data_IF_903514651382
#
_entry.id   IF_903514651382
#
_cell.length_a   1.000
_cell.length_b   1.000
_cell.length_c   1.000
_cell.angle_alpha   90.00
_cell.angle_beta   90.00
_cell.angle_gamma   90.00
#
_symmetry.space_group_name_H-M   'P 1'
#
loop_
_entity.id
_entity.type
_entity.pdbx_description
1 polymer ?
#
# COMPACT_ATOMS: atom_id res chain seq x y z
N UNK A 1 -18.91 7.13 -6.17
CA UNK A 1 -17.78 8.36 -6.19
C UNK A 1 -16.70 7.27 -6.79
N UNK A 2 -15.32 7.73 -7.53
CA UNK A 2 -14.27 7.96 -7.93
C UNK A 2 -13.62 7.69 -6.96
N UNK A 3 -12.17 6.75 -6.96
CA UNK A 3 -11.48 5.99 -6.13
C UNK A 3 -10.53 7.37 -6.02
N UNK A 4 -10.07 7.82 -4.86
CA UNK A 4 -9.37 8.98 -5.08
C UNK A 4 -7.55 8.31 -5.14
N UNK A 5 -7.29 9.68 -6.49
CA UNK A 5 -5.66 8.89 -6.95
C UNK A 5 -4.68 10.65 -6.75
N UNK A 6 -5.10 11.00 -5.91
CA UNK A 6 -4.47 11.75 -5.36
C UNK A 6 -3.04 11.71 -4.91
N UNK A 7 -1.94 12.53 -5.56
CA UNK A 7 -0.69 11.88 -5.39
C UNK A 7 0.53 13.14 -5.01
N UNK A 8 1.22 12.82 -3.59
CA UNK A 8 2.18 14.37 -3.47
C UNK A 8 3.36 13.59 -2.68
N UNK A 9 4.09 14.78 -2.64
CA UNK A 9 5.71 14.21 -2.40
C UNK A 9 5.69 14.22 -1.21
N UNK A 10 6.70 12.97 -0.77
CA UNK A 10 6.36 13.17 0.68
C UNK A 10 7.64 13.62 1.29
N UNK A 11 7.31 14.38 2.34
CA UNK A 11 8.79 14.96 3.25
C UNK A 11 9.77 13.75 3.59
N UNK A 12 10.94 13.42 3.15
CA UNK A 12 11.16 12.58 3.70
C UNK A 12 11.77 12.45 4.65
N UNK A 13 12.99 13.49 5.28
CA UNK A 13 13.62 14.29 6.31
C UNK A 13 12.25 13.96 7.70
N UNK A 14 11.07 14.71 7.37
CA UNK A 14 10.27 14.78 8.34
C UNK A 14 9.63 13.25 8.43
N UNK A 15 9.40 12.49 7.41
CA UNK A 15 9.14 10.82 7.27
C UNK A 15 9.81 9.87 8.48
N UNK A 16 10.98 10.12 7.94
CA UNK A 16 11.89 9.58 9.05
C UNK A 16 12.05 10.11 10.41
N UNK A 17 12.25 11.37 10.73
CA UNK A 17 11.96 11.63 12.36
C UNK A 17 10.62 11.14 12.73
N UNK A 18 9.62 10.95 11.85
CA UNK A 18 8.36 10.35 13.00
C UNK A 18 8.87 8.54 12.59
N UNK A 19 8.78 8.23 11.78
CA UNK A 19 9.30 6.91 11.59
C UNK A 19 10.00 6.18 13.07
N UNK A 20 11.35 7.44 13.20
CA UNK A 20 12.28 6.83 13.99
C UNK A 20 11.37 7.30 15.77
N UNK A 21 10.24 7.79 15.96
CA UNK A 21 9.56 8.58 16.90
C UNK A 21 8.79 7.48 17.51
N UNK A 22 8.02 6.90 16.45
CA UNK A 22 7.25 5.78 16.28
C UNK A 22 7.89 4.23 17.19
N UNK A 23 7.03 4.05 18.19
CA UNK A 23 6.81 2.61 19.09
C UNK A 23 6.89 1.64 18.08
N UNK A 24 7.55 0.88 18.55
CA UNK A 24 6.99 -0.42 16.51
C UNK A 24 7.35 0.34 15.11
N UNK A 25 8.40 1.13 15.04
CA UNK A 25 8.64 1.19 13.96
C UNK A 25 9.65 0.42 13.54
N UNK A 26 9.68 0.46 11.61
CA UNK A 26 10.86 -0.32 11.19
C UNK A 26 12.03 -0.29 11.95
N UNK A 27 12.71 -1.82 11.82
CA UNK A 27 14.31 -1.63 12.36
C UNK A 27 15.66 -0.57 11.09
N UNK A 28 15.15 -0.68 9.82
CA UNK A 28 16.12 -0.09 9.04
C UNK A 28 14.81 0.96 8.50
N UNK A 29 14.83 2.61 9.26
CA UNK A 29 14.36 3.64 8.61
C UNK A 29 14.81 4.00 7.08
N UNK A 30 15.85 4.01 7.08
CA UNK A 30 16.17 4.23 5.26
C UNK A 30 15.58 3.61 4.54
N UNK A 31 16.18 2.39 5.05
CA UNK A 31 15.82 1.18 3.70
C UNK A 31 14.56 1.39 3.67
N UNK A 32 13.69 1.45 4.74
CA UNK A 32 12.12 1.75 4.08
C UNK A 32 11.53 2.74 3.27
N UNK A 33 12.33 3.94 3.55
CA UNK A 33 12.48 5.13 2.57
C UNK A 33 12.68 5.72 1.57
N UNK A 34 14.05 4.85 1.33
CA UNK A 34 14.99 4.73 0.16
C UNK A 34 13.99 5.42 -1.21
N UNK A 35 13.01 4.39 -1.54
CA UNK A 35 11.95 4.60 -2.78
C UNK A 35 11.16 5.29 -2.74
N UNK A 36 10.55 5.45 -1.35
CA UNK A 36 9.19 6.54 -1.15
C UNK A 36 9.20 8.03 -1.41
N UNK A 37 9.61 8.21 -2.80
CA UNK A 37 9.89 9.86 -3.14
C UNK A 37 8.27 10.52 -3.10
N UNK A 38 7.16 9.56 -3.51
CA UNK A 38 5.42 10.08 -3.60
C UNK A 38 4.95 9.13 -3.02
N UNK A 39 3.54 9.30 -2.44
CA UNK A 39 2.20 8.54 -1.73
C UNK A 39 1.46 9.16 -2.47
N UNK A 40 0.51 7.91 -2.59
CA UNK A 40 -0.91 7.80 -2.62
C UNK A 40 -1.68 7.83 -1.49
N UNK A 41 -2.85 8.51 -2.24
CA UNK A 41 -4.12 8.42 -1.15
C UNK A 41 -4.13 6.87 -1.01
N UNK A 42 -4.57 6.55 0.15
CA UNK A 42 -5.12 4.95 0.24
C UNK A 42 -6.40 5.05 0.91
N UNK A 43 -7.01 6.24 0.75
CA UNK A 43 -8.27 6.22 1.72
C UNK A 43 -9.16 5.58 0.70
N UNK A 44 -9.11 5.46 -0.50
CA UNK A 44 -10.37 4.61 -1.32
C UNK A 44 -11.21 6.18 -1.62
N UNK A 45 -12.92 6.01 -2.04
CA UNK A 45 -13.39 7.21 -1.70
C UNK A 45 -13.65 7.96 -0.23
N UNK A 46 -13.66 9.08 -0.60
CA UNK A 46 -13.70 10.35 0.56
C UNK A 46 -13.97 11.49 0.13
N UNK A 47 -14.91 12.53 0.93
CA UNK A 47 -15.10 13.68 0.77
C UNK A 47 -14.16 15.22 0.07
N UNK A 48 -14.08 15.71 -0.41
CA UNK A 48 -13.45 16.79 -0.77
C UNK A 48 -13.05 17.57 0.69
N UNK A 49 -13.53 17.32 1.59
CA UNK A 49 -13.31 17.95 3.21
C UNK A 49 -12.11 16.97 4.19
N UNK A 50 -12.42 15.71 3.70
CA UNK A 50 -11.22 14.96 4.31
C UNK A 50 -9.89 15.39 3.60
N UNK A 51 -9.17 15.06 4.45
CA UNK A 51 -7.59 15.03 4.65
C UNK A 51 -7.43 13.36 3.74
N UNK A 52 -6.20 13.52 2.40
CA UNK A 52 -5.89 12.29 2.08
C UNK A 52 -5.10 12.45 3.07
N UNK A 53 -5.13 10.42 3.14
CA UNK A 53 -3.77 9.94 3.76
C UNK A 53 -3.35 8.70 3.15
N UNK A 54 -1.83 8.23 3.59
CA UNK A 54 -1.25 7.12 3.34
C UNK A 54 -0.25 6.74 4.21
N UNK A 55 -0.73 5.03 4.41
CA UNK A 55 0.30 4.31 5.57
C UNK A 55 1.63 4.25 5.32
N UNK A 56 2.33 5.17 5.87
CA UNK A 56 3.56 4.76 6.31
C UNK A 56 4.66 3.20 7.04
N UNK A 57 3.52 3.38 7.60
CA UNK A 57 4.05 1.60 8.74
C UNK A 57 3.18 1.25 9.00
N UNK A 58 3.10 -0.17 10.21
CA UNK A 58 2.32 -0.68 10.61
C UNK A 58 2.63 -1.33 12.01
N UNK A 59 3.07 -0.78 13.37
CA UNK A 59 3.33 -1.69 14.31
C UNK A 59 2.78 -2.81 14.39
N UNK A 60 3.61 -3.77 15.10
CA UNK A 60 2.99 -5.17 15.24
C UNK A 60 2.73 -4.69 16.80
N UNK A 61 1.61 -4.30 16.98
CA UNK A 61 0.80 -4.08 18.51
C UNK A 61 -0.69 -4.30 18.65
N UNK A 62 -0.88 -4.75 19.99
CA UNK A 62 -2.08 -5.05 19.62
C UNK A 62 -3.15 -4.16 20.67
N UNK A 63 -3.99 -3.10 20.50
CA UNK A 63 -4.26 -3.02 18.79
C UNK A 63 -3.42 -2.40 18.12
N UNK A 64 -2.93 -3.14 17.03
CA UNK A 64 -2.16 -2.80 16.23
C UNK A 64 -2.08 -1.05 15.77
N UNK A 65 -0.86 -0.68 15.62
CA UNK A 65 -0.94 0.94 15.74
C UNK A 65 0.02 1.45 13.84
N UNK A 66 -1.21 2.21 13.18
CA UNK A 66 -0.15 2.50 12.50
C UNK A 66 0.21 4.43 11.79
N UNK A 67 1.55 4.21 11.02
CA UNK A 67 1.49 5.75 11.01
C UNK A 67 1.21 6.06 10.21
N UNK A 68 0.35 7.25 9.76
CA UNK A 68 -0.08 7.76 8.96
C UNK A 68 0.40 9.35 8.34
N UNK A 69 0.79 9.69 7.23
CA UNK A 69 0.93 10.65 6.75
C UNK A 69 -0.44 11.56 5.80
N UNK A 70 -0.69 11.70 6.59
CA UNK A 70 -2.25 12.71 5.97
C UNK A 70 -1.71 14.59 5.86
N UNK A 71 -2.26 14.73 4.38
CA UNK A 71 -2.41 16.05 3.80
C UNK A 71 -3.71 16.89 3.50
N UNK A 72 -3.79 17.84 3.12
CA UNK A 72 -4.84 18.37 2.30
C UNK A 72 -4.42 19.20 1.32
N UNK A 73 -4.84 19.71 0.24
CA UNK A 73 -4.46 20.01 -1.10
C UNK A 73 -5.45 21.53 -0.24
N UNK A 74 -4.59 23.08 -0.44
CA UNK A 74 -5.43 23.89 -0.50
C UNK A 74 -4.95 24.43 -1.53
N UNK A 75 -6.28 25.21 -2.75
CA UNK A 75 -6.61 25.51 -3.72
C UNK A 75 -5.58 24.96 -5.24
N UNK A 76 -5.30 23.54 -4.95
CA UNK A 76 -4.45 22.62 -6.02
C UNK A 76 -2.91 22.63 -5.82
N UNK A 77 -2.51 23.85 -4.84
CA UNK A 77 -0.58 24.03 -4.52
C UNK A 77 -0.09 24.22 -3.75
N UNK A 78 -1.25 24.31 -2.45
CA UNK A 78 -0.52 24.00 -1.06
C UNK A 78 -0.85 23.10 -0.51
N UNK A 79 0.28 22.22 -0.30
CA UNK A 79 -0.06 21.08 0.77
C UNK A 79 -0.03 21.25 2.53
N UNK A 80 -0.80 21.18 3.18
CA UNK A 80 -0.87 21.41 4.27
C UNK A 80 -0.55 19.53 5.27
N UNK A 81 0.53 19.25 5.55
CA UNK A 81 1.10 18.29 6.51
C UNK A 81 0.97 18.06 7.43
N UNK A 82 0.94 16.87 7.51
CA UNK A 82 0.96 16.01 9.01
C UNK A 82 1.06 14.47 9.41
N UNK A 83 1.80 14.33 10.23
CA UNK A 83 2.19 12.66 10.33
C UNK A 83 1.17 12.47 11.83
N UNK A 84 0.43 10.83 11.62
CA UNK A 84 -0.36 11.28 12.53
C UNK A 84 -0.02 9.42 13.01
N UNK A 85 0.43 9.01 14.56
CA UNK A 85 0.52 7.47 14.50
C UNK A 85 -1.35 7.60 15.00
N UNK A 86 -1.63 6.47 14.22
CA UNK A 86 -3.40 5.96 14.47
C UNK A 86 -3.50 4.75 14.96
N UNK A 87 -4.18 4.43 15.52
CA UNK A 87 -4.73 3.09 15.78
C UNK A 87 -5.25 2.47 14.43
N UNK A 88 -5.66 1.15 14.21
CA UNK A 88 -5.92 0.45 12.93
C UNK A 88 -7.17 0.65 13.27
N UNK A 89 -8.39 0.10 12.68
CA UNK A 89 -9.75 0.03 12.55
C UNK A 89 -9.77 -1.42 13.21
N UNK A 90 -10.69 -1.35 14.44
CA UNK A 90 -10.93 -2.61 15.35
C UNK A 90 -11.41 -3.89 14.39
N UNK A 91 -11.99 -3.51 13.39
CA UNK A 91 -13.10 -4.57 12.23
C UNK A 91 -11.55 -5.32 11.57
N UNK A 92 -12.10 -6.47 11.49
CA UNK A 92 -11.07 -7.56 10.79
C UNK A 92 -12.05 -8.23 10.31
N UNK A 93 -11.78 -9.58 9.34
CA UNK A 93 -12.51 -10.35 8.72
C UNK A 93 -11.60 -11.69 8.77
N UNK A 94 -12.05 -12.93 9.03
CA UNK A 94 -11.11 -14.38 9.12
C UNK A 94 -10.87 -14.45 7.84
N UNK A 95 -9.53 -14.48 7.59
CA UNK A 95 -9.22 -15.32 5.99
C UNK A 95 -9.06 -15.99 5.99
N UNK A 96 -8.19 -17.13 7.07
CA UNK A 96 -8.15 -18.79 7.32
C UNK A 96 -8.40 -19.11 8.29
N UNK A 97 -8.50 -20.39 9.04
CA UNK A 97 -8.59 -20.96 10.24
C UNK A 97 -7.95 -20.04 11.37
N UNK A 98 -7.02 -19.46 10.93
CA UNK A 98 -6.07 -18.74 12.18
C UNK A 98 -5.53 -17.60 11.84
N UNK A 99 -6.16 -17.23 10.92
CA UNK A 99 -5.68 -15.73 10.23
C UNK A 99 -6.57 -14.85 10.24
N UNK A 100 -6.10 -13.42 10.47
CA UNK A 100 -7.00 -12.09 10.55
C UNK A 100 -6.70 -11.25 9.45
N UNK A 101 -7.55 -10.78 8.85
CA UNK A 101 -7.26 -9.48 8.18
C UNK A 101 -8.02 -8.13 8.63
N UNK A 102 -7.38 -7.49 9.00
CA UNK A 102 -7.28 -5.61 10.25
C UNK A 102 -8.16 -5.31 8.81
N UNK A 103 -9.03 -4.51 8.87
CA UNK A 103 -9.35 -3.19 7.96
C UNK A 103 -7.92 -2.26 7.75
N UNK A 104 -7.80 -2.00 6.56
CA UNK A 104 -6.39 -1.22 6.40
C UNK A 104 -5.90 -0.08 6.69
N UNK A 105 -7.70 0.77 7.25
CA UNK A 105 -7.58 1.93 8.01
C UNK A 105 -7.05 2.54 9.21
N UNK A 106 -7.06 3.41 9.49
CA UNK A 106 -6.98 4.10 11.11
C UNK A 106 -8.54 4.23 11.21
N UNK A 107 -8.77 3.77 12.69
CA UNK A 107 -10.14 3.72 13.26
C UNK A 107 -10.62 6.03 13.08
N UNK A 108 -11.83 5.53 12.91
CA UNK A 108 -13.02 6.68 12.56
C UNK A 108 -12.35 7.08 10.83
N UNK A 109 -11.67 6.47 10.11
CA UNK A 109 -11.92 6.08 8.65
C UNK A 109 -13.56 6.59 8.01
N UNK A 110 -13.55 7.59 6.47
CA UNK A 110 -14.60 7.80 5.72
C UNK A 110 -15.55 7.10 5.87
N UNK A 111 -14.76 5.92 4.60
CA UNK A 111 -15.43 4.99 3.72
C UNK A 111 -16.12 3.65 4.49
N UNK A 112 -16.32 2.79 3.87
CA UNK A 112 -16.60 1.56 4.23
C UNK A 112 -15.67 0.59 4.48
N UNK A 113 -15.74 -0.20 5.61
CA UNK A 113 -14.46 -0.75 6.00
C UNK A 113 -13.80 -2.04 4.35
N UNK A 114 -12.46 -1.27 4.31
CA UNK A 114 -11.62 -2.15 3.10
C UNK A 114 -10.82 -2.34 3.59
N UNK A 115 -11.34 -4.04 3.12
CA UNK A 115 -10.42 -5.39 3.02
C UNK A 115 -9.45 -5.48 1.59
N UNK A 116 -9.56 -4.99 0.66
CA UNK A 116 -9.47 -5.08 -0.44
C UNK A 116 -9.22 -3.81 -1.60
N UNK A 117 -8.02 -3.38 -1.06
CA UNK A 117 -8.13 -2.13 -2.09
C UNK A 117 -6.80 -2.75 -3.35
N UNK A 118 -8.50 -2.92 -4.23
CA UNK A 118 -7.80 -2.61 -5.84
C UNK A 118 -6.62 -2.11 -5.84
N UNK A 119 -5.78 -2.23 -6.39
CA UNK A 119 -4.20 -1.89 -6.89
C UNK A 119 -4.36 -2.18 -9.06
N UNK A 120 -5.69 -1.68 -9.66
CA UNK A 120 -5.13 -1.91 -10.96
C UNK A 120 -3.85 -1.90 -11.72
N UNK A 121 -3.33 -1.24 -11.40
CA UNK A 121 -1.54 -1.48 -11.69
C UNK A 121 -0.98 -2.28 -11.42
N UNK A 122 -0.92 -2.89 -9.79
CA UNK A 122 -0.83 -4.34 -9.35
C UNK A 122 -0.93 -5.23 -10.40
N UNK A 123 -2.22 -5.39 -10.01
CA UNK A 123 -3.25 -7.00 -10.91
C UNK A 123 -2.87 -6.97 -12.17
N UNK A 124 -2.54 -5.51 -13.40
CA UNK A 124 -1.56 -6.04 -14.54
C UNK A 124 -0.25 -6.11 -14.23
N UNK A 125 0.25 -5.92 -13.38
CA UNK A 125 1.57 -6.00 -13.47
C UNK A 125 2.08 -7.61 -12.83
N UNK A 126 0.90 -7.95 -11.79
CA UNK A 126 0.76 -9.46 -11.87
C UNK A 126 0.75 -10.28 -13.11
N UNK A 127 -0.44 -10.23 -13.87
CA UNK A 127 -0.68 -10.62 -15.16
C UNK A 127 0.13 -10.77 -15.75
N UNK A 128 0.93 -9.35 -16.40
CA UNK A 128 2.27 -9.91 -16.85
C UNK A 128 3.23 -10.29 -16.77
N UNK A 129 3.82 -10.39 -15.44
CA UNK A 129 4.77 -11.36 -15.26
C UNK A 129 4.18 -12.90 -15.34
N UNK A 130 3.39 -12.85 -15.09
CA UNK A 130 2.70 -14.11 -15.17
C UNK A 130 3.17 -14.99 -16.66
N UNK A 131 2.18 -14.41 -17.56
CA UNK A 131 2.55 -13.62 -19.23
C UNK A 131 3.67 -14.18 -19.88
N UNK A 132 4.58 -13.47 -19.19
CA UNK A 132 6.49 -13.47 -19.20
C UNK A 132 6.67 -15.39 -18.74
N UNK A 133 6.33 -15.36 -17.50
CA UNK A 133 6.78 -16.50 -17.23
C UNK A 133 6.34 -17.51 -17.99
N UNK A 134 4.94 -17.80 -18.33
CA UNK A 134 4.37 -18.54 -19.07
C UNK A 134 5.19 -18.87 -20.60
N UNK A 135 5.52 -17.72 -20.93
CA UNK A 135 6.47 -17.38 -22.64
C UNK A 135 7.61 -18.55 -22.53
N UNK A 136 8.25 -18.13 -21.47
CA UNK A 136 9.76 -18.65 -21.01
C UNK A 136 9.76 -20.30 -20.87
N UNK A 137 8.40 -20.93 -19.98
CA UNK A 137 8.39 -22.10 -19.65
C UNK A 137 7.80 -22.81 -21.35
N UNK A 138 7.50 -22.01 -21.93
CA UNK A 138 7.13 -22.90 -23.38
C UNK A 138 8.21 -22.70 -24.69
N UNK A 139 9.08 -21.42 -24.43
CA UNK A 139 10.49 -21.28 -25.07
C UNK A 139 11.75 -22.06 -24.45
N UNK A 140 11.04 -22.97 -23.94
CA UNK A 140 12.30 -23.84 -22.87
C UNK A 140 12.07 -25.27 -23.02
N UNK A 141 11.34 -25.68 -23.98
CA UNK A 141 10.54 -26.93 -24.13
C UNK A 141 10.66 -27.71 -25.59
N UNK A 142 11.73 -28.02 -26.05
CA UNK A 142 12.83 -28.05 -27.64
C UNK A 142 12.61 -29.83 -27.45
N UNK A 143 12.00 -30.36 -27.59
CA UNK A 143 11.86 -31.88 -27.90
C UNK A 143 10.45 -32.34 -29.38
N UNK A 144 11.09 -31.94 -30.11
CA UNK A 144 10.21 -32.73 -31.30
C UNK A 144 10.73 -32.80 -32.25
N UNK A 145 11.98 -33.39 -32.82
CA UNK A 145 12.80 -33.87 -33.68
C UNK A 145 13.56 -35.49 -33.62
N UNK A 146 12.61 -36.20 -33.43
CA UNK A 146 13.14 -37.94 -34.19
C UNK A 146 12.59 -38.09 -34.99
N UNK A 147 12.67 -37.87 -35.96
CA UNK A 147 12.54 -38.45 -37.77
C UNK A 147 14.05 -38.74 -38.31
N UNK A 148 13.48 -40.12 -38.57
CA UNK A 148 13.88 -40.95 -39.86
C UNK A 148 15.27 -41.64 -39.72
N UNK A 149 15.92 -42.84 -39.04
CA UNK A 149 16.87 -43.69 -39.66
C UNK A 149 15.98 -44.99 -39.45
N UNK A 150 15.66 -45.71 -40.51
CA UNK A 150 15.89 -47.01 -40.48
C UNK A 150 15.44 -47.15 -42.45
#
# INVERSE_FOLDING_TARGET
MLQCTAVTRLPVAEALVALLDMSGGPDDVDAHLADKGFVLCELGVHDEGTDHAARLWTAEKQPPVGLWFMWTEIGGLLVVHRFATLTLCPYWQIVEEDSRDWCNFYEDHPDPHQFHVRDPLRDLLHEQTRLEAQRRFFEDDPDEVDGNES
#
